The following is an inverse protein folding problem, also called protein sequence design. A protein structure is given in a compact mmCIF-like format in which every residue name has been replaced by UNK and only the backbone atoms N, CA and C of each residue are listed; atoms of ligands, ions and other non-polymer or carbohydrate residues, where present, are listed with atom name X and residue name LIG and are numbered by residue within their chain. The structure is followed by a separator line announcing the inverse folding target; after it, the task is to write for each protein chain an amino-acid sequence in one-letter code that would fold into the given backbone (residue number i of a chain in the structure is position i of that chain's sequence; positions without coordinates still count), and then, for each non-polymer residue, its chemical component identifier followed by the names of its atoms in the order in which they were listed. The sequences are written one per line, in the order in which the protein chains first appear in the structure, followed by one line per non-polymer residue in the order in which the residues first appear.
data_IF_576465646864
#
_entry.id   IF_576465646864
#
_cell.length_a   1.000
_cell.length_b   1.000
_cell.length_c   1.000
_cell.angle_alpha   90.00
_cell.angle_beta   90.00
_cell.angle_gamma   90.00
#
_symmetry.space_group_name_H-M   'P 1'
#
loop_
_entity.id
_entity.type
_entity.pdbx_description
1 polymer ?
#
# COMPACT_ATOMS: atom_id res chain seq x y z
N UNK A 1 -54.32 -5.18 17.61
CA UNK A 1 -54.26 -4.34 17.01
C UNK A 1 -53.04 -3.48 17.14
N UNK A 2 -52.35 -3.21 16.06
CA UNK A 2 -50.63 -2.65 16.32
C UNK A 2 -51.27 -1.05 16.38
N UNK A 3 -50.68 -0.11 17.89
CA UNK A 3 -50.92 1.05 17.73
C UNK A 3 -50.21 2.18 16.95
N UNK A 4 -50.72 2.74 16.02
CA UNK A 4 -50.37 3.90 15.19
C UNK A 4 -50.78 5.22 15.72
N UNK A 5 -49.52 5.79 15.91
CA UNK A 5 -49.46 7.47 16.58
C UNK A 5 -49.47 8.47 15.44
N UNK A 6 -49.66 9.43 14.86
CA UNK A 6 -49.83 10.46 14.12
C UNK A 6 -48.20 11.23 14.59
N UNK A 7 -47.36 11.65 13.54
CA UNK A 7 -46.34 11.85 13.85
C UNK A 7 -46.40 13.53 13.37
N UNK A 8 -45.92 14.42 14.29
CA UNK A 8 -46.36 15.64 15.18
C UNK A 8 -45.57 16.35 13.27
N UNK A 9 -44.70 15.80 12.59
CA UNK A 9 -43.87 17.20 12.13
C UNK A 9 -44.02 16.74 10.42
N UNK A 10 -44.86 15.92 9.81
CA UNK A 10 -45.37 15.36 8.45
C UNK A 10 -46.63 14.72 8.67
N UNK A 11 -47.67 14.86 9.69
CA UNK A 11 -48.91 13.92 9.92
C UNK A 11 -49.35 12.49 9.49
N UNK A 12 -48.18 11.81 8.87
CA UNK A 12 -48.82 10.14 8.83
C UNK A 12 -48.20 9.36 10.14
N UNK A 13 -49.58 8.84 9.93
CA UNK A 13 -49.82 7.70 10.84
C UNK A 13 -49.17 6.55 10.78
N UNK A 14 -48.25 6.22 11.68
CA UNK A 14 -47.07 5.10 11.67
C UNK A 14 -46.68 4.57 13.05
N UNK A 15 -46.51 3.39 13.02
CA UNK A 15 -46.88 2.59 14.58
C UNK A 15 -45.38 3.39 15.63
N UNK A 16 -46.04 3.11 16.58
CA UNK A 16 -45.35 3.63 17.59
C UNK A 16 -43.78 3.17 18.05
N UNK A 17 -43.06 1.96 17.34
CA UNK A 17 -42.01 1.47 17.41
C UNK A 17 -41.52 2.05 16.09
N UNK A 18 -41.73 2.75 14.66
CA UNK A 18 -41.18 3.49 14.31
C UNK A 18 -40.66 5.04 14.85
N UNK A 19 -41.33 5.05 15.94
CA UNK A 19 -40.74 7.02 16.29
C UNK A 19 -39.54 6.53 16.74
N UNK A 20 -38.68 7.76 16.32
CA UNK A 20 -37.22 8.43 16.55
C UNK A 20 -37.64 9.53 17.43
N UNK A 21 -37.90 9.59 18.79
CA UNK A 21 -37.94 10.55 19.81
C UNK A 21 -39.24 10.84 19.95
N UNK A 22 -39.61 12.27 19.17
CA UNK A 22 -40.73 13.11 19.12
C UNK A 22 -41.24 12.68 17.93
N UNK A 23 -40.81 12.39 16.61
CA UNK A 23 -41.19 12.11 15.04
C UNK A 23 -41.40 10.75 14.56
N UNK A 24 -41.59 10.72 13.54
CA UNK A 24 -41.23 8.83 13.07
C UNK A 24 -40.52 9.05 11.83
N UNK A 25 -39.35 8.18 12.12
CA UNK A 25 -38.21 7.72 11.21
C UNK A 25 -38.12 8.55 10.46
N UNK A 26 -38.83 8.39 9.43
CA UNK A 26 -38.56 9.20 7.89
C UNK A 26 -38.08 10.67 8.23
N UNK A 27 -38.61 11.39 8.93
CA UNK A 27 -38.96 12.98 9.80
C UNK A 27 -37.29 13.29 10.31
N UNK A 28 -37.36 11.91 10.90
CA UNK A 28 -36.08 12.02 11.45
C UNK A 28 -34.83 12.01 10.78
N UNK A 29 -34.86 11.29 9.83
CA UNK A 29 -34.02 11.07 9.31
C UNK A 29 -33.50 12.17 7.84
N UNK A 30 -34.70 13.15 7.84
CA UNK A 30 -34.50 14.39 6.92
C UNK A 30 -33.41 15.28 8.09
N UNK A 31 -33.96 15.46 9.27
CA UNK A 31 -33.71 16.60 10.17
C UNK A 31 -32.13 15.97 10.60
N UNK A 32 -31.71 14.64 10.39
CA UNK A 32 -30.43 14.20 10.80
C UNK A 32 -29.45 14.16 9.50
N UNK A 33 -28.70 14.56 8.95
CA UNK A 33 -28.21 14.55 7.91
C UNK A 33 -27.08 13.62 8.54
N UNK A 34 -26.45 12.59 7.01
CA UNK A 34 -25.34 11.51 7.43
C UNK A 34 -24.49 11.72 8.05
N UNK A 35 -24.51 10.64 9.40
CA UNK A 35 -23.39 11.19 10.44
C UNK A 35 -21.64 10.70 9.71
N UNK A 36 -21.80 9.91 8.50
CA UNK A 36 -20.97 9.35 8.85
C UNK A 36 -20.20 10.02 7.22
N UNK A 37 -19.32 10.97 6.57
CA UNK A 37 -18.79 11.33 5.61
C UNK A 37 -17.47 10.67 5.21
N UNK A 38 -16.58 10.21 4.16
CA UNK A 38 -15.78 10.12 3.44
C UNK A 38 -14.71 11.37 2.94
N UNK A 39 -14.01 11.69 3.77
CA UNK A 39 -12.93 12.33 2.99
C UNK A 39 -12.34 12.56 1.79
N UNK A 40 -12.34 11.30 1.17
CA UNK A 40 -11.38 10.71 0.18
C UNK A 40 -12.38 10.91 -1.33
N UNK A 41 -12.96 10.96 -2.91
CA UNK A 41 -13.31 10.75 -3.75
C UNK A 41 -12.44 9.76 -4.79
N UNK A 42 -11.34 9.89 -4.25
CA UNK A 42 -10.58 9.11 -5.10
C UNK A 42 -9.53 8.75 -4.40
N UNK A 43 -8.84 6.75 -4.71
CA UNK A 43 -7.84 6.56 -4.43
C UNK A 43 -6.25 6.26 -5.76
N UNK A 44 -5.29 6.98 -5.36
CA UNK A 44 -4.37 6.52 -6.37
C UNK A 44 -4.12 5.16 -6.59
N UNK A 45 -4.13 4.70 -7.93
CA UNK A 45 -3.64 3.27 -8.21
C UNK A 45 -2.62 3.54 -9.39
N UNK A 46 -1.40 2.41 -8.83
CA UNK A 46 -0.55 2.40 -10.15
C UNK A 46 -0.53 1.63 -10.95
N UNK A 47 -0.36 2.07 -12.32
CA UNK A 47 -0.76 1.95 -13.38
C UNK A 47 0.87 0.40 -13.97
N UNK A 48 1.60 0.42 -13.05
CA UNK A 48 2.87 -0.72 -13.04
C UNK A 48 2.53 -1.96 -12.15
N UNK A 49 2.35 -1.83 -11.08
CA UNK A 49 2.22 -2.75 -9.57
C UNK A 49 0.88 -3.18 -9.14
N UNK A 50 -0.22 -2.35 -9.45
CA UNK A 50 -1.41 -2.34 -9.15
C UNK A 50 -1.34 -1.93 -7.22
N UNK A 51 -0.32 -1.70 -6.92
CA UNK A 51 -0.34 -1.06 -5.12
C UNK A 51 -1.40 0.24 -5.38
N UNK A 52 -1.98 0.56 -4.13
CA UNK A 52 -3.10 1.63 -4.41
C UNK A 52 -1.89 2.89 -3.03
N UNK A 53 -2.44 4.10 -3.01
CA UNK A 53 -2.20 5.06 -2.38
C UNK A 53 -3.17 5.87 -1.01
N UNK A 54 -2.45 5.53 0.39
CA UNK A 54 -3.61 6.22 1.43
C UNK A 54 -2.29 6.72 2.18
N UNK A 55 -1.68 6.44 3.46
CA UNK A 55 -0.65 7.45 4.29
C UNK A 55 0.88 6.72 3.33
N UNK A 56 0.97 5.75 2.74
CA UNK A 56 1.80 5.51 2.03
C UNK A 56 1.33 4.34 0.91
N UNK A 57 2.34 3.73 0.16
CA UNK A 57 2.21 2.56 -1.19
C UNK A 57 1.69 1.36 -0.45
N UNK A 58 0.34 0.78 -0.73
CA UNK A 58 -0.37 -0.64 0.21
C UNK A 58 -0.24 -1.57 -0.98
N UNK A 59 -0.70 -2.60 -0.64
CA UNK A 59 -1.03 -3.80 -1.88
C UNK A 59 -2.98 -3.23 -1.57
N UNK A 60 -3.55 -3.43 -3.11
CA UNK A 60 -4.84 -3.53 -3.14
C UNK A 60 -5.60 -4.33 -2.36
N UNK A 61 -5.08 -5.21 -1.74
CA UNK A 61 -5.89 -5.75 -0.82
C UNK A 61 -6.10 -5.19 0.74
N UNK A 62 -5.17 -4.21 0.67
CA UNK A 62 -5.69 -3.37 2.46
C UNK A 62 -6.56 -1.79 1.50
N UNK A 63 -7.12 -1.98 0.85
CA UNK A 63 -8.25 -0.40 -0.04
C UNK A 63 -9.50 -0.53 1.35
N UNK A 64 -9.28 -1.42 2.02
CA UNK A 64 -10.21 -1.07 3.23
C UNK A 64 -9.48 -0.03 4.26
N UNK A 65 -8.22 -0.66 4.56
CA UNK A 65 -7.90 0.40 5.62
C UNK A 65 -7.51 2.03 4.71
N UNK A 66 -7.46 1.72 3.93
CA UNK A 66 -7.02 3.27 3.00
C UNK A 66 -8.84 4.42 3.83
N UNK A 67 -9.76 3.36 3.26
CA UNK A 67 -11.58 4.09 3.10
C UNK A 67 -11.48 4.36 4.93
N UNK A 68 -11.21 3.17 5.48
CA UNK A 68 -11.41 3.21 6.84
C UNK A 68 -10.67 4.81 7.53
N UNK A 69 -9.34 4.51 7.29
CA UNK A 69 -8.61 6.32 7.90
C UNK A 69 -8.85 7.30 7.64
N UNK A 70 -10.03 7.57 6.19
CA UNK A 70 -10.85 8.31 5.78
C UNK A 70 -12.27 8.38 6.04
N UNK A 71 -12.70 7.94 6.84
CA UNK A 71 -14.38 7.80 7.35
C UNK A 71 -14.25 9.29 8.74
N UNK A 72 -14.90 10.24 8.51
CA UNK A 72 -15.34 10.62 9.49
C UNK A 72 -16.60 10.55 10.06
N UNK A 73 -17.14 10.92 11.70
CA UNK A 73 -18.09 11.02 12.34
C UNK A 73 -18.80 12.40 12.59
N UNK A 74 -19.48 13.16 12.43
CA UNK A 74 -20.29 14.33 13.06
C UNK A 74 -21.19 13.69 13.94
N UNK A 75 -20.94 12.92 14.65
CA UNK A 75 -21.64 12.35 15.85
C UNK A 75 -21.14 10.97 16.67
N UNK A 76 -20.78 11.84 18.61
CA UNK A 76 -20.04 11.07 19.10
C UNK A 76 -20.84 9.67 19.20
N UNK A 77 -20.21 8.25 19.64
CA UNK A 77 -21.25 6.89 19.59
C UNK A 77 -21.58 6.65 18.05
N UNK A 78 -20.79 6.44 16.95
CA UNK A 78 -20.57 5.34 16.11
C UNK A 78 -19.69 4.71 16.40
N UNK A 79 -20.58 3.09 15.54
CA UNK A 79 -19.78 1.83 15.63
C UNK A 79 -19.86 1.24 14.20
N UNK A 80 -18.77 0.37 13.76
CA UNK A 80 -19.21 0.27 12.17
C UNK A 80 -19.55 -1.31 12.71
N UNK A 81 -20.52 -2.06 11.73
CA UNK A 81 -20.88 -3.32 11.70
C UNK A 81 -20.40 -3.64 10.73
N UNK A 82 -19.89 -3.64 9.60
CA UNK A 82 -20.10 -4.21 8.71
C UNK A 82 -19.44 -3.29 7.28
N UNK A 83 -18.06 -4.29 6.53
CA UNK A 83 -18.21 -3.21 5.34
C UNK A 83 -18.45 -4.46 4.08
N UNK A 84 -18.55 -3.74 2.67
CA UNK A 84 -18.32 -4.52 1.19
C UNK A 84 -18.17 -3.78 0.46
N UNK A 85 -16.76 -4.34 -0.58
CA UNK A 85 -16.73 -3.45 -1.34
C UNK A 85 -16.61 -4.37 -2.98
N UNK A 86 -16.80 -3.56 -3.50
CA UNK A 86 -17.47 -4.20 -5.22
C UNK A 86 -16.40 -3.63 -6.30
N UNK A 87 -15.66 -4.12 -6.79
CA UNK A 87 -15.28 -3.24 -8.32
C UNK A 87 -16.41 -2.99 -9.16
N UNK A 88 -16.12 -1.73 -9.82
CA UNK A 88 -16.90 -1.30 -10.57
C UNK A 88 -16.19 -0.36 -11.71
N UNK A 89 -17.22 0.43 -12.38
CA UNK A 89 -16.35 0.36 -13.84
C UNK A 89 -17.66 1.73 -13.86
N UNK A 90 -16.66 3.10 -13.81
CA UNK A 90 -17.56 4.73 -13.78
C UNK A 90 -17.02 5.81 -14.81
N UNK A 91 -17.61 5.60 -15.73
CA UNK A 91 -17.71 6.72 -16.95
C UNK A 91 -15.85 6.06 -17.39
N UNK A 92 -16.34 4.58 -18.09
CA UNK A 92 -14.69 4.15 -18.32
C UNK A 92 -13.50 4.10 -17.51
N UNK A 93 -13.79 4.37 -15.95
CA UNK A 93 -12.64 4.59 -15.29
C UNK A 93 -12.89 3.39 -14.46
N UNK A 94 -11.43 2.86 -13.69
CA UNK A 94 -11.90 2.02 -12.66
C UNK A 94 -12.23 2.84 -11.56
N UNK A 95 -13.38 1.91 -10.74
CA UNK A 95 -13.76 2.35 -9.17
C UNK A 95 -13.87 1.14 -8.09
N UNK A 96 -13.96 1.66 -6.84
CA UNK A 96 -14.69 1.00 -6.08
C UNK A 96 -16.17 1.78 -5.13
N UNK A 97 -17.41 0.57 -5.12
CA UNK A 97 -18.06 1.14 -4.50
C UNK A 97 -18.03 0.57 -3.12
N UNK A 98 -18.19 1.01 -2.18
CA UNK A 98 -17.92 1.11 -0.48
C UNK A 98 -19.41 0.82 -0.08
N UNK A 99 -19.56 -0.02 0.80
CA UNK A 99 -20.97 0.00 1.45
C UNK A 99 -20.83 -0.16 2.93
N UNK A 100 -20.38 0.75 3.57
CA UNK A 100 -20.63 0.65 5.02
C UNK A 100 -21.43 0.22 6.02
N UNK A 101 -21.55 -0.16 6.46
CA UNK A 101 -22.87 -0.82 7.67
C UNK A 101 -22.41 -0.34 8.85
N UNK A 102 -23.06 0.99 9.76
CA UNK A 102 -22.73 1.01 10.60
C UNK A 102 -23.92 1.20 11.76
N UNK A 103 -23.36 1.65 13.54
CA UNK A 103 -24.75 1.95 14.08
C UNK A 103 -24.17 3.36 14.95
N UNK A 104 -25.10 3.73 15.44
CA UNK A 104 -25.27 4.74 16.49
C UNK A 104 -26.07 4.96 17.28
N UNK A 105 -26.57 5.77 18.30
CA UNK A 105 -26.65 5.93 19.65
C UNK A 105 -27.30 6.98 19.84
N UNK A 106 -28.85 7.23 19.71
CA UNK A 106 -30.30 8.38 19.75
C UNK A 106 -30.80 8.49 20.62
N UNK A 107 -30.72 8.80 22.04
CA UNK A 107 -31.97 9.01 22.85
C UNK A 107 -32.15 7.63 23.37
N UNK A 108 -31.25 6.75 23.25
CA UNK A 108 -31.20 5.32 23.94
C UNK A 108 -31.37 4.39 22.78
N UNK A 109 -31.89 4.71 21.70
CA UNK A 109 -32.01 3.75 20.52
C UNK A 109 -31.15 3.46 20.20
N UNK A 110 -30.84 2.40 19.30
CA UNK A 110 -29.71 1.70 18.39
C UNK A 110 -30.09 2.58 17.06
N UNK A 111 -29.85 3.62 16.38
CA UNK A 111 -29.95 3.63 14.88
C UNK A 111 -29.10 2.62 13.60
N UNK A 112 -29.62 1.61 13.04
CA UNK A 112 -28.59 1.19 12.09
C UNK A 112 -28.76 1.50 10.37
N UNK A 113 -27.69 2.07 9.84
CA UNK A 113 -27.40 2.26 9.01
C UNK A 113 -26.15 1.97 7.85
N UNK A 114 -26.57 2.47 6.46
CA UNK A 114 -25.64 1.89 5.09
C UNK A 114 -25.11 3.00 4.74
N UNK A 115 -23.95 3.58 4.70
CA UNK A 115 -23.10 4.50 3.75
C UNK A 115 -23.07 3.65 2.76
N UNK A 116 -23.35 4.52 1.60
CA UNK A 116 -22.68 3.62 0.32
C UNK A 116 -22.51 5.27 -0.71
N UNK A 117 -20.39 4.65 -1.05
CA UNK A 117 -20.12 6.05 -1.77
C UNK A 117 -19.33 5.10 -2.87
N UNK A 118 -19.20 6.08 -4.00
CA UNK A 118 -18.00 5.36 -5.05
C UNK A 118 -16.97 6.33 -5.04
N UNK A 119 -15.62 5.53 -5.19
CA UNK A 119 -14.55 5.83 -5.52
C UNK A 119 -13.95 5.31 -6.46
N UNK A 120 -13.21 6.55 -7.57
CA UNK A 120 -12.57 6.73 -8.52
C UNK A 120 -11.14 5.98 -7.90
N UNK A 121 -10.66 5.26 -8.52
CA UNK A 121 -9.02 4.36 -8.83
C UNK A 121 -8.42 5.09 -9.70
N UNK A 122 -7.85 6.70 -9.26
CA UNK A 122 -7.03 7.35 -10.38
C UNK A 122 -5.48 7.01 -10.51
N UNK A 123 -5.61 6.81 -11.77
CA UNK A 123 -4.32 6.01 -12.41
C UNK A 123 -3.01 7.30 -12.14
N UNK A 124 -1.96 6.31 -12.08
CA UNK A 124 -0.47 7.06 -11.36
C UNK A 124 1.02 5.70 -11.63
N UNK A 125 1.38 6.30 -11.13
CA UNK A 125 2.66 5.58 -11.17
C UNK A 125 3.30 5.79 -9.59
N UNK A 126 3.62 4.93 -9.14
CA UNK A 126 4.41 4.74 -7.57
C UNK A 126 5.66 5.32 -7.76
N UNK A 127 6.44 6.08 -6.90
CA UNK A 127 7.74 6.21 -6.89
C UNK A 127 8.76 5.44 -7.49
N UNK A 128 8.52 4.10 -6.86
CA UNK A 128 9.37 2.78 -7.22
C UNK A 128 9.53 2.41 -8.35
N UNK A 129 8.18 2.08 -9.18
CA UNK A 129 8.00 2.15 -10.21
C UNK A 129 8.54 3.03 -11.61
N UNK A 130 8.36 4.12 -11.05
CA UNK A 130 8.90 5.27 -11.81
C UNK A 130 10.35 5.51 -11.70
N UNK A 131 11.08 4.67 -10.77
CA UNK A 131 12.52 4.43 -10.56
C UNK A 131 12.95 3.46 -11.50
N UNK A 132 12.23 2.48 -11.48
CA UNK A 132 12.34 1.22 -12.35
C UNK A 132 12.47 2.03 -14.05
N UNK A 133 11.18 2.37 -14.47
CA UNK A 133 11.12 3.06 -15.66
C UNK A 133 12.09 3.95 -15.82
N UNK A 134 12.47 4.19 -15.19
CA UNK A 134 13.76 5.62 -15.60
C UNK A 134 15.27 4.96 -15.20
N UNK A 135 14.94 4.25 -14.72
CA UNK A 135 16.70 3.08 -15.03
C UNK A 135 17.44 3.78 -13.72
N UNK A 136 16.92 4.49 -12.64
CA UNK A 136 17.27 4.78 -11.72
C UNK A 136 17.71 3.84 -10.45
N UNK A 137 19.34 4.07 -9.79
CA UNK A 137 19.57 2.91 -8.52
C UNK A 137 20.73 3.73 -8.23
N UNK A 138 20.31 4.03 -6.58
CA UNK A 138 21.61 4.44 -5.81
C UNK A 138 22.68 3.01 -5.82
N UNK A 139 22.73 1.96 -5.64
CA UNK A 139 23.70 1.18 -5.58
C UNK A 139 23.69 -0.11 -6.88
N UNK A 140 24.96 -0.31 -7.12
CA UNK A 140 25.15 -2.10 -8.09
C UNK A 140 25.98 -2.90 -7.28
N UNK A 141 25.51 -3.69 -7.47
CA UNK A 141 25.80 -5.24 -6.54
C UNK A 141 26.41 -5.98 -7.70
N UNK A 142 27.90 -5.95 -7.93
CA UNK A 142 28.39 -7.06 -8.68
C UNK A 142 28.64 -8.06 -8.22
N UNK A 143 28.22 -9.33 -8.43
CA UNK A 143 28.49 -10.93 -8.00
C UNK A 143 29.22 -11.25 -8.93
N UNK A 144 29.99 -11.91 -8.94
CA UNK A 144 31.13 -12.46 -9.79
C UNK A 144 31.50 -14.11 -8.92
N UNK A 145 31.71 -14.81 -10.16
CA UNK A 145 31.90 -16.63 -9.15
C UNK A 145 33.69 -16.36 -10.69
N UNK A 146 34.33 -17.52 -9.32
CA UNK A 146 36.01 -17.89 -9.95
C UNK A 146 35.26 -18.81 -10.81
N UNK A 147 34.57 -19.53 -10.46
CA UNK A 147 34.22 -20.94 -11.41
C UNK A 147 32.72 -21.14 -12.22
N UNK A 148 32.90 -21.85 -13.14
CA UNK A 148 31.48 -21.64 -14.23
C UNK A 148 29.95 -21.40 -13.41
N UNK A 149 30.04 -22.25 -11.97
CA UNK A 149 28.72 -22.33 -11.38
C UNK A 149 28.57 -21.23 -10.37
N UNK A 150 27.08 -20.80 -9.63
CA UNK A 150 26.97 -20.16 -8.76
C UNK A 150 27.65 -21.08 -7.61
N UNK A 151 28.15 -20.44 -6.59
CA UNK A 151 27.73 -21.19 -5.23
C UNK A 151 26.50 -21.36 -4.73
N UNK A 152 26.14 -22.39 -4.44
CA UNK A 152 24.61 -22.68 -3.59
C UNK A 152 24.22 -21.98 -2.62
N UNK A 153 23.39 -21.53 -2.66
CA UNK A 153 22.77 -20.44 -1.95
C UNK A 153 22.64 -19.31 -1.91
N UNK A 154 23.56 -18.70 -2.64
CA UNK A 154 23.80 -16.99 -2.24
C UNK A 154 22.39 -16.56 -3.59
N UNK A 155 21.70 -16.90 -4.73
CA UNK A 155 21.03 -16.29 -5.02
C UNK A 155 19.51 -16.54 -3.96
N UNK A 156 19.78 -17.41 -3.36
CA UNK A 156 18.43 -17.81 -2.56
C UNK A 156 18.62 -16.86 -1.56
N UNK A 157 19.50 -16.34 -0.82
CA UNK A 157 19.98 -15.51 0.58
C UNK A 157 19.76 -14.35 -0.25
N UNK A 158 20.04 -13.72 -1.34
CA UNK A 158 19.77 -12.54 -1.76
C UNK A 158 18.23 -12.52 -2.09
N UNK A 159 17.58 -13.00 -2.67
CA UNK A 159 15.51 -13.42 -2.93
C UNK A 159 15.33 -12.84 -1.06
N UNK A 160 15.37 -13.59 -0.15
CA UNK A 160 15.36 -14.21 0.99
C UNK A 160 15.11 -12.54 1.66
N UNK A 161 16.58 -12.16 1.62
CA UNK A 161 16.71 -10.57 1.73
C UNK A 161 15.95 -9.48 1.19
N UNK A 162 15.61 -9.77 0.16
CA UNK A 162 15.05 -8.92 -0.66
C UNK A 162 13.37 -8.67 -0.45
N UNK A 163 12.92 -10.05 -0.50
CA UNK A 163 11.11 -10.38 -0.47
C UNK A 163 10.45 -9.22 0.08
N UNK A 164 10.95 -8.94 1.91
CA UNK A 164 10.07 -8.18 2.18
C UNK A 164 10.22 -7.15 1.99
N UNK A 165 11.14 -6.48 1.43
CA UNK A 165 11.08 -5.04 0.65
C UNK A 165 10.49 -4.86 -0.88
N UNK A 166 10.27 -6.01 -1.50
CA UNK A 166 9.65 -6.16 -2.60
C UNK A 166 8.03 -6.22 -2.10
N UNK A 167 7.88 -6.99 -1.25
CA UNK A 167 6.54 -7.22 -0.87
C UNK A 167 5.76 -5.48 -0.34
N UNK A 168 6.68 -4.89 0.47
CA UNK A 168 6.77 -2.87 0.89
C UNK A 168 6.62 -1.98 -0.20
N UNK A 169 7.10 -2.69 -1.13
CA UNK A 169 7.76 -1.41 -2.12
C UNK A 169 8.47 -0.49 -1.63
N UNK A 170 9.64 -1.16 -0.83
CA UNK A 170 10.65 0.30 -0.77
C UNK A 170 12.11 -0.05 -1.23
N UNK A 171 12.04 -1.04 -2.78
CA UNK A 171 13.09 -1.50 -3.82
C UNK A 171 12.33 -1.86 -5.33
N UNK A 172 13.67 -1.71 -6.13
CA UNK A 172 13.07 -2.04 -7.28
C UNK A 172 14.86 -2.92 -7.56
N UNK A 173 14.60 -4.13 -7.85
CA UNK A 173 15.72 -4.74 -8.88
C UNK A 173 15.57 -4.74 -10.46
N UNK A 174 17.05 -4.31 -10.74
CA UNK A 174 16.61 -4.56 -12.60
C UNK A 174 17.99 -5.17 -12.81
N UNK A 175 17.53 -6.58 -12.53
CA UNK A 175 18.05 -7.45 -12.77
C UNK A 175 18.48 -7.38 -14.36
N UNK A 176 19.57 -7.43 -14.84
CA UNK A 176 20.37 -7.43 -16.51
C UNK A 176 21.45 -8.47 -16.77
N UNK A 177 20.87 -9.77 -15.91
CA UNK A 177 21.59 -10.88 -17.18
C UNK A 177 22.87 -11.82 -16.19
N UNK A 178 22.68 -13.14 -16.22
CA UNK A 178 23.95 -13.99 -16.45
C UNK A 178 24.53 -13.56 -16.80
N UNK A 179 25.70 -12.55 -16.62
CA UNK A 179 26.65 -12.39 -17.41
C UNK A 179 27.49 -13.71 -18.31
N UNK A 180 27.63 -13.77 -19.20
CA UNK A 180 28.68 -14.80 -20.05
C UNK A 180 29.85 -14.89 -19.21
N UNK A 181 30.81 -14.34 -18.63
CA UNK A 181 31.37 -14.36 -17.53
C UNK A 181 30.93 -15.47 -16.26
N UNK A 182 29.98 -15.33 -15.79
CA UNK A 182 29.33 -15.88 -14.75
C UNK A 182 28.89 -14.87 -13.43
N UNK A 183 27.90 -14.81 -13.09
CA UNK A 183 27.75 -13.81 -12.06
C UNK A 183 26.13 -12.99 -12.51
N UNK A 184 25.77 -12.28 -11.45
CA UNK A 184 24.55 -11.09 -11.59
C UNK A 184 25.18 -9.82 -11.29
N UNK A 185 24.90 -8.40 -11.89
CA UNK A 185 24.80 -7.11 -11.91
C UNK A 185 23.27 -6.96 -11.32
N UNK A 186 22.97 -5.99 -10.11
CA UNK A 186 22.23 -6.33 -9.31
C UNK A 186 21.72 -4.57 -9.14
N UNK A 187 20.77 -3.88 -10.04
CA UNK A 187 20.84 -1.96 -9.85
C UNK A 187 19.72 -2.36 -8.71
N UNK A 188 20.28 -1.53 -7.86
CA UNK A 188 19.22 -1.66 -6.51
C UNK A 188 18.72 -0.06 -6.07
N UNK A 189 17.43 0.29 -6.23
CA UNK A 189 16.48 1.87 -6.14
C UNK A 189 17.53 2.34 -4.16
N UNK A 190 17.77 1.65 -3.87
CA UNK A 190 17.80 2.27 -2.46
C UNK A 190 19.55 1.47 -1.63
N UNK A 191 20.52 2.43 -1.32
CA UNK A 191 21.84 1.96 -1.06
C UNK A 191 21.49 0.92 0.30
N UNK A 192 20.66 1.74 1.42
CA UNK A 192 19.96 0.99 2.25
C UNK A 192 20.34 -0.45 2.39
N UNK A 193 19.92 -0.61 1.49
CA UNK A 193 18.97 -2.36 1.05
C UNK A 193 19.95 -3.02 0.45
N UNK A 194 21.02 -2.22 -0.66
CA UNK A 194 22.08 -3.07 -1.30
C UNK A 194 23.08 -3.41 0.13
N UNK A 195 23.61 -2.56 1.22
CA UNK A 195 24.10 -2.80 2.23
C UNK A 195 23.60 -4.28 3.26
N UNK A 196 22.69 -4.51 3.40
CA UNK A 196 22.11 -5.71 3.91
C UNK A 196 22.05 -6.66 2.92
N UNK A 197 22.10 -6.64 1.99
CA UNK A 197 22.57 -7.75 0.80
C UNK A 197 24.03 -7.89 0.83
N UNK A 198 24.57 -6.88 0.41
CA UNK A 198 26.02 -6.82 0.75
C UNK A 198 26.43 -7.52 2.14
N UNK A 199 26.58 -7.24 3.44
CA UNK A 199 25.95 -7.53 4.84
C UNK A 199 26.30 -8.96 4.60
N UNK A 200 24.82 -9.75 4.48
CA UNK A 200 24.45 -10.73 4.45
C UNK A 200 24.98 -11.98 3.98
N UNK A 201 25.62 -11.47 2.73
CA UNK A 201 26.43 -11.81 1.79
C UNK A 201 27.76 -12.41 2.17
N UNK A 202 28.50 -11.30 3.05
CA UNK A 202 29.38 -11.19 3.23
C UNK A 202 29.78 -12.64 4.38
N UNK A 203 28.65 -12.15 5.20
CA UNK A 203 28.62 -13.02 6.62
C UNK A 203 28.55 -15.28 6.20
N UNK A 204 27.85 -14.80 5.51
CA UNK A 204 27.55 -16.34 4.75
C UNK A 204 28.51 -16.98 3.79
N UNK A 205 29.17 -16.09 3.36
CA UNK A 205 29.89 -16.67 2.02
C UNK A 205 31.35 -16.24 2.34
N UNK A 206 31.79 -15.28 2.78
CA UNK A 206 33.10 -15.13 3.20
C UNK A 206 33.92 -14.48 1.64
N UNK A 207 33.48 -13.66 0.17
CA UNK A 207 33.81 -13.52 -0.54
C UNK A 207 34.75 -12.24 -0.93
N UNK A 208 35.87 -12.14 -2.02
CA UNK A 208 36.48 -10.71 -1.94
C UNK A 208 35.67 -9.81 -1.89
N UNK A 209 35.36 -8.50 -1.32
CA UNK A 209 35.11 -7.65 -1.49
C UNK A 209 35.54 -6.71 -1.62
N UNK A 210 35.10 -5.93 -2.49
CA UNK A 210 35.53 -4.08 -3.01
C UNK A 210 34.20 -3.15 -3.09
N UNK A 211 34.55 -1.93 -2.64
CA UNK A 211 33.21 -0.77 -2.94
C UNK A 211 34.29 0.32 -3.25
N UNK A 212 33.23 0.97 -4.75
CA UNK A 212 33.64 2.12 -4.98
C UNK A 212 32.64 2.87 -5.28
N UNK A 213 32.76 4.47 -5.04
CA UNK A 213 31.74 5.52 -5.05
C UNK A 213 32.27 6.53 -5.77
N UNK A 214 30.83 6.44 -7.07
CA UNK A 214 30.85 8.13 -8.31
C UNK A 214 29.75 9.25 -7.30
N UNK A 215 30.19 10.41 -7.60
CA UNK A 215 29.26 11.59 -7.47
C UNK A 215 28.19 11.42 -8.87
N UNK A 216 27.25 11.39 -8.14
CA UNK A 216 26.15 11.79 -9.49
C UNK A 216 25.11 12.90 -9.33
N UNK A 217 25.44 13.84 -8.58
CA UNK A 217 24.85 15.20 -7.87
C UNK A 217 24.94 15.91 -6.44
N UNK A 218 23.91 17.25 -6.64
CA UNK A 218 23.48 17.20 -5.40
C UNK A 218 22.35 17.47 -5.07
N UNK A 219 22.17 17.18 -4.14
CA UNK A 219 20.66 16.88 -3.33
C UNK A 219 20.46 18.72 -3.32
N UNK A 220 19.89 19.69 -3.60
CA UNK A 220 20.37 21.36 -3.54
C UNK A 220 19.23 21.32 -2.02
N UNK A 221 18.00 21.05 -1.94
CA UNK A 221 17.46 21.05 -0.79
C UNK A 221 18.21 20.69 0.37
N UNK A 222 18.85 19.63 0.68
CA UNK A 222 19.62 19.07 1.53
C UNK A 222 21.13 19.22 2.06
N UNK A 223 21.98 20.21 0.50
CA UNK A 223 23.30 20.45 0.24
C UNK A 223 23.84 19.29 0.71
N UNK A 224 23.71 18.19 0.37
CA UNK A 224 23.99 16.44 0.01
C UNK A 224 24.47 16.46 -1.23
N UNK A 225 25.48 15.71 -1.35
CA UNK A 225 26.24 14.97 -2.28
C UNK A 225 25.50 13.63 -2.71
N UNK A 226 24.99 13.55 -3.90
CA UNK A 226 24.18 12.18 -3.99
C UNK A 226 25.66 11.38 -4.86
N UNK A 227 25.87 10.59 -4.32
CA UNK A 227 26.68 9.13 -4.79
C UNK A 227 25.87 7.75 -5.03
N UNK A 228 26.18 7.32 -6.63
CA UNK A 228 25.96 6.09 -6.94
C UNK A 228 27.09 4.97 -6.19
N UNK A 229 26.89 3.83 -5.72
CA UNK A 229 27.90 3.25 -4.94
C UNK A 229 27.91 1.82 -5.49
N UNK A 230 28.93 1.14 -6.07
CA UNK A 230 29.38 -0.25 -6.67
C UNK A 230 30.07 -0.85 -5.43
N UNK A 231 29.32 -2.39 -5.33
CA UNK A 231 30.21 -3.29 -4.35
C UNK A 231 30.00 -4.46 -5.32
N UNK A 232 31.33 -4.53 -5.35
CA UNK A 232 31.61 -5.74 -6.11
C UNK A 232 32.25 -7.16 -4.64
N UNK A 233 31.37 -8.39 -5.11
CA UNK A 233 31.72 -9.03 -4.35
C UNK A 233 32.35 -10.50 -5.81
N UNK A 234 33.48 -11.07 -5.19
CA UNK A 234 34.06 -12.27 -5.68
C UNK A 234 34.28 -12.82 -5.04
N UNK A 235 33.03 -14.59 -5.15
CA UNK A 235 33.12 -15.38 -4.83
C UNK A 235 34.22 -17.17 -5.21
N UNK A 236 34.64 -17.17 -4.36
CA UNK A 236 35.65 -18.28 -4.95
C UNK A 236 34.84 -19.67 -5.17
N UNK A 237 35.56 -20.64 -5.60
CA UNK A 237 35.20 -21.70 -6.20
C UNK A 237 34.16 -22.23 -4.73
N UNK A 238 33.36 -23.46 -5.17
CA UNK A 238 32.96 -24.03 -3.84
C UNK A 238 33.97 -24.91 -3.27
N UNK A 239 34.29 -24.73 -2.06
CA UNK A 239 35.19 -25.98 -1.16
C UNK A 239 34.16 -27.05 -1.55
N UNK A 240 34.10 -27.97 -1.68
CA UNK A 240 33.17 -29.10 -1.83
C UNK A 240 32.74 -29.77 0.18
N UNK A 241 32.89 -28.91 0.94
CA UNK A 241 33.07 -29.17 2.32
C UNK A 241 32.76 -27.78 3.47
N UNK A 242 31.13 -27.85 3.27
CA UNK A 242 30.71 -27.30 4.55
C UNK A 242 28.98 -28.39 4.67
#
# INVERSE_FOLDING_TARGET
MVLKLMCPKCGRQVKKEDFLGKVCKVCFEEQNPEPMTLKISSIPLCTNCGKIYGHKWLPRKQIWDVIKSNIQFSQDNLYLISYTLKDIIMSGRQGVQANIRYYYKHGGKKIVKTFSKSLFLKTTTCPICGKIKGNYHEAIIQIRYEGKEEPKGVWKLIEQTIRPYEEDNTIAIQDKGYLKTGGYDLNITLKTIANTIVKNLRNAFQPEYKISHRLVGFDMPASKKKYKTTYLLRFPPSNESL
#
